data_IF_657008972255
#
_entry.id   IF_657008972255
#
_cell.length_a   1.000
_cell.length_b   1.000
_cell.length_c   1.000
_cell.angle_alpha   90.00
_cell.angle_beta   90.00
_cell.angle_gamma   90.00
#
_symmetry.space_group_name_H-M   'P 1'
#
loop_
_entity.id
_entity.type
_entity.pdbx_description
1 polymer ?
#
# COMPACT_ATOMS: atom_id res chain seq x y z
N UNK A 1 -22.69 0.03 -0.18
CA UNK A 1 -21.61 -0.41 0.00
C UNK A 1 -20.68 0.88 -1.17
N UNK A 2 -19.45 1.41 0.57
CA UNK A 2 -18.62 1.67 0.08
C UNK A 2 -17.34 1.72 -0.48
N UNK A 3 -16.62 1.52 -1.42
CA UNK A 3 -15.11 1.06 -1.11
C UNK A 3 -14.35 2.36 -1.07
N UNK A 4 -13.85 2.18 -0.47
CA UNK A 4 -12.48 3.21 0.34
C UNK A 4 -11.40 3.39 -0.19
N UNK A 5 -10.98 4.17 -0.82
CA UNK A 5 -9.17 4.19 -1.27
C UNK A 5 -8.45 5.13 -0.94
N UNK A 6 -7.66 4.75 -0.28
CA UNK A 6 -6.60 5.31 0.22
C UNK A 6 -5.23 5.70 0.00
N UNK A 7 -4.25 6.62 -0.53
CA UNK A 7 -3.31 6.91 -1.55
C UNK A 7 -1.88 6.95 -0.73
N UNK A 8 -1.20 6.08 -0.61
CA UNK A 8 0.00 6.59 0.09
C UNK A 8 1.19 7.02 -0.59
N UNK A 9 2.32 8.24 -0.12
CA UNK A 9 3.60 8.48 -0.96
C UNK A 9 4.57 7.60 -0.17
N UNK A 10 5.31 6.86 -1.23
CA UNK A 10 6.21 5.71 -0.56
C UNK A 10 7.83 6.37 -0.70
N UNK A 11 8.58 7.24 -0.68
CA UNK A 11 9.55 7.18 -1.14
C UNK A 11 10.54 6.64 -1.53
N UNK A 12 10.77 5.70 -0.85
CA UNK A 12 11.58 4.56 -0.87
C UNK A 12 11.78 3.54 -1.37
N UNK A 13 10.80 3.52 -2.53
CA UNK A 13 10.13 2.57 -3.44
C UNK A 13 11.06 2.99 -4.45
N UNK A 14 11.93 2.06 -5.06
CA UNK A 14 12.93 2.46 -6.42
C UNK A 14 12.60 1.65 -7.41
N UNK A 15 12.19 0.36 -7.33
CA UNK A 15 12.87 -0.67 -7.59
C UNK A 15 11.33 -2.15 -7.85
N UNK A 16 11.10 -2.87 -9.04
CA UNK A 16 10.05 -3.72 -9.10
C UNK A 16 9.71 -4.49 -7.71
N UNK A 17 11.32 -5.01 -7.26
CA UNK A 17 11.29 -5.67 -5.76
C UNK A 17 10.67 -4.71 -4.94
N UNK A 18 10.45 -3.29 -4.43
CA UNK A 18 9.98 -2.71 -3.91
C UNK A 18 8.63 -2.68 -4.19
N UNK A 19 8.29 -2.40 -5.32
CA UNK A 19 6.89 -2.30 -5.30
C UNK A 19 5.97 -3.99 -5.08
N UNK A 20 6.79 -4.54 -5.60
CA UNK A 20 6.38 -6.10 -5.21
C UNK A 20 5.64 -6.72 -3.84
N UNK A 21 6.77 -6.22 -2.92
CA UNK A 21 6.85 -6.36 -1.89
C UNK A 21 5.78 -5.43 -0.60
N UNK A 22 5.65 -4.09 -1.23
CA UNK A 22 4.44 -3.50 -0.58
C UNK A 22 3.34 -3.98 -1.01
N UNK A 23 3.19 -4.16 -2.57
CA UNK A 23 1.78 -4.93 -3.04
C UNK A 23 1.33 -5.90 -1.88
N UNK A 24 2.25 -6.89 -1.54
CA UNK A 24 2.36 -8.22 -1.39
C UNK A 24 2.05 -7.74 -0.12
N UNK A 25 2.35 -7.23 1.35
CA UNK A 25 2.35 -6.71 2.25
C UNK A 25 0.70 -6.37 2.41
N UNK A 26 0.86 -5.12 1.84
CA UNK A 26 -0.45 -4.48 1.69
C UNK A 26 -1.61 -5.12 1.29
N UNK A 27 -1.49 -6.21 0.44
CA UNK A 27 -2.61 -6.89 -0.55
C UNK A 27 -3.09 -8.36 0.76
N UNK A 28 -2.19 -8.34 1.97
CA UNK A 28 -2.68 -9.03 3.12
C UNK A 28 -3.58 -8.93 4.15
N UNK A 29 -3.25 -7.51 4.18
CA UNK A 29 -4.47 -6.40 5.16
C UNK A 29 -5.93 -7.11 4.94
N UNK A 30 -6.71 -7.43 6.12
CA UNK A 30 -8.21 -7.68 6.05
C UNK A 30 -8.55 -6.48 5.33
N UNK A 31 -9.57 -6.69 4.39
CA UNK A 31 -10.64 -5.28 3.58
C UNK A 31 -9.84 -5.20 2.18
N UNK A 32 -8.53 -5.37 2.06
CA UNK A 32 -8.27 -4.53 0.68
C UNK A 32 -8.45 -5.72 -0.03
N UNK A 33 -9.14 -5.02 -1.07
CA UNK A 33 -9.42 -6.10 -2.87
C UNK A 33 -8.54 -5.47 -3.97
N UNK A 34 -7.87 -4.56 -3.61
CA UNK A 34 -6.55 -3.71 -4.47
C UNK A 34 -5.67 -3.23 -3.97
N UNK A 35 -4.80 -3.31 -4.55
CA UNK A 35 -3.43 -2.23 -4.04
C UNK A 35 -2.65 -2.25 -5.74
N UNK A 36 -2.21 -1.17 -5.92
CA UNK A 36 -1.12 -0.98 -6.96
C UNK A 36 -0.23 -0.03 -6.20
N UNK A 37 1.12 -0.22 -6.75
CA UNK A 37 2.43 0.93 -6.66
C UNK A 37 2.70 1.29 -7.40
N UNK A 38 3.16 2.44 -7.49
CA UNK A 38 3.83 3.25 -9.25
C UNK A 38 5.07 3.92 -8.65
N UNK A 39 6.11 2.66 -9.18
CA UNK A 39 7.63 3.33 -9.00
C UNK A 39 7.90 4.85 -9.78
N UNK A 40 7.27 5.98 -10.62
CA UNK A 40 7.26 6.72 -10.78
C UNK A 40 6.79 8.18 -10.32
N UNK A 41 5.71 7.61 -9.80
CA UNK A 41 4.91 8.54 -8.54
C UNK A 41 5.25 8.78 -7.37
N UNK A 42 5.95 7.21 -7.26
CA UNK A 42 6.13 6.69 -5.17
C UNK A 42 4.61 6.49 -4.59
N UNK A 43 3.34 5.86 -5.80
CA UNK A 43 2.44 6.27 -4.79
C UNK A 43 1.87 4.78 -4.87
N UNK A 44 1.27 4.84 -3.86
CA UNK A 44 0.75 3.43 -3.78
C UNK A 44 -0.60 3.52 -3.27
N UNK A 45 -1.56 3.04 -3.98
CA UNK A 45 -3.13 3.15 -4.18
C UNK A 45 -3.89 1.86 -3.44
N UNK A 46 -4.84 2.24 -2.36
CA UNK A 46 -5.04 0.89 -1.86
C UNK A 46 -6.59 0.90 -2.03
N UNK A 47 -7.23 0.11 -2.58
CA UNK A 47 -8.96 -0.19 -2.58
C UNK A 47 -9.61 -1.35 -1.87
N UNK A 48 -10.42 -0.97 -0.96
CA UNK A 48 -11.16 -2.20 -0.43
C UNK A 48 -12.18 -1.55 0.36
N UNK A 49 -12.33 -2.36 1.61
CA UNK A 49 -14.03 -2.30 2.26
C UNK A 49 -13.14 -1.92 3.72
N UNK A 50 -13.82 -1.09 4.84
CA UNK A 50 -13.58 -1.36 5.84
C UNK A 50 -12.17 -0.80 6.45
N UNK A 51 -10.91 0.06 5.38
CA UNK A 51 -9.75 -0.01 5.67
C UNK A 51 -9.25 0.64 6.78
N UNK A 52 -8.24 0.43 7.78
CA UNK A 52 -7.84 0.53 8.46
C UNK A 52 -6.19 1.66 8.32
N UNK A 53 -6.23 2.61 8.83
CA UNK A 53 -4.59 3.77 7.86
C UNK A 53 -3.91 2.95 8.70
N UNK A 54 -3.94 2.61 10.17
CA UNK A 54 -2.76 1.74 10.75
C UNK A 54 -2.39 0.86 10.80
N UNK A 55 -3.33 0.03 10.39
CA UNK A 55 -2.88 -1.52 9.69
C UNK A 55 -2.12 -0.88 7.98
N UNK A 56 -2.58 -0.58 7.25
CA UNK A 56 -1.93 -0.24 5.91
C UNK A 56 -0.67 0.19 5.93
N UNK A 57 -0.15 1.06 6.53
CA UNK A 57 0.80 2.16 7.40
C UNK A 57 1.94 0.89 7.84
N UNK A 58 1.40 -0.01 8.88
CA UNK A 58 1.78 -1.03 9.66
C UNK A 58 2.59 -2.17 8.29
N UNK A 59 1.45 -2.85 7.39
CA UNK A 59 2.14 -3.55 6.44
C UNK A 59 3.05 -2.63 5.32
N UNK A 60 2.94 -1.41 4.95
CA UNK A 60 3.99 -0.89 4.33
C UNK A 60 5.38 -0.68 5.12
N UNK A 61 5.34 -0.87 6.44
CA UNK A 61 6.52 -0.45 7.18
C UNK A 61 6.73 -1.80 7.16
N UNK A 62 6.34 -3.07 7.25
CA UNK A 62 6.69 -4.84 7.33
C UNK A 62 7.18 -4.50 6.09
N UNK A 63 6.76 -4.09 4.69
CA UNK A 63 7.78 -4.23 3.69
C UNK A 63 9.19 -3.58 3.85
N UNK A 64 9.25 -3.09 5.12
CA UNK A 64 10.56 -2.01 4.61
C UNK A 64 10.48 -0.82 4.69
N UNK A 65 9.36 -0.19 4.34
CA UNK A 65 9.27 1.31 3.27
C UNK A 65 8.33 2.21 4.71
N UNK A 66 8.71 3.24 4.19
CA UNK A 66 7.55 4.23 5.33
C UNK A 66 7.20 4.85 4.19
N UNK A 67 5.43 4.88 4.76
CA UNK A 67 4.52 5.77 4.35
C UNK A 67 4.42 7.19 4.13
N UNK A 68 4.48 8.08 3.90
CA UNK A 68 4.13 9.04 3.96
C UNK A 68 2.85 10.24 4.31
#
# INVERSE_FOLDING_TARGET
MANMEITYTVAGMSCGHCKAAVEEEVGRVPGVEFVRADLETKLVVVRGEALGDEALRAAIDEAGYEAA
#
